data_IF_547568392200
#
_entry.id   IF_547568392200
#
_cell.length_a   1.000
_cell.length_b   1.000
_cell.length_c   1.000
_cell.angle_alpha   90.00
_cell.angle_beta   90.00
_cell.angle_gamma   90.00
#
_symmetry.space_group_name_H-M   'P 1'
#
loop_
_entity.id
_entity.type
_entity.pdbx_description
1 polymer ?
#
# COMPACT_ATOMS: atom_id res chain seq x y z
N UNK A 1 -27.35 -16.26 15.82
CA UNK A 1 -26.39 -15.13 15.19
C UNK A 1 -27.26 -15.03 13.58
N UNK A 2 -27.53 -14.44 13.40
CA UNK A 2 -28.06 -14.47 11.80
C UNK A 2 -26.93 -14.34 10.58
N UNK A 3 -26.39 -15.16 10.48
CA UNK A 3 -25.52 -15.49 9.28
C UNK A 3 -25.93 -14.57 7.92
N UNK A 4 -25.07 -13.30 8.49
CA UNK A 4 -24.97 -11.97 7.60
C UNK A 4 -24.56 -13.10 5.92
N UNK A 5 -25.22 -12.30 5.36
CA UNK A 5 -25.85 -12.87 3.86
C UNK A 5 -23.75 -12.97 3.24
N UNK A 6 -23.11 -13.92 2.90
CA UNK A 6 -21.51 -13.52 2.60
C UNK A 6 -21.86 -12.56 1.50
N UNK A 7 -22.11 -11.84 0.85
CA UNK A 7 -22.86 -11.59 -0.10
C UNK A 7 -22.75 -9.86 -0.04
N UNK A 8 -23.31 -9.66 1.24
CA UNK A 8 -23.61 -8.24 1.95
C UNK A 8 -22.27 -7.24 1.61
N UNK A 9 -21.07 -7.59 2.08
CA UNK A 9 -19.95 -6.27 1.89
C UNK A 9 -19.68 -6.29 0.44
N UNK A 10 -19.51 -6.78 -0.17
CA UNK A 10 -19.59 -7.09 -2.19
C UNK A 10 -20.95 -5.83 -2.70
N UNK A 11 -22.14 -6.24 -2.46
CA UNK A 11 -23.37 -5.51 -2.80
C UNK A 11 -23.06 -4.39 -1.80
N UNK A 12 -22.38 -3.60 -0.84
CA UNK A 12 -22.22 -2.35 -0.18
C UNK A 12 -21.09 -1.69 -0.76
N UNK A 13 -20.03 -2.73 -1.29
CA UNK A 13 -18.97 -1.95 -2.02
C UNK A 13 -19.76 -1.50 -3.27
N UNK A 14 -20.61 -2.57 -3.93
CA UNK A 14 -20.80 -2.11 -5.21
C UNK A 14 -22.24 -0.97 -5.52
N UNK A 15 -22.93 -0.99 -4.37
CA UNK A 15 -23.92 0.34 -4.25
C UNK A 15 -23.12 1.73 -3.64
N UNK A 16 -22.04 1.73 -3.25
CA UNK A 16 -20.88 2.94 -2.43
C UNK A 16 -20.63 3.34 -4.07
N UNK A 17 -19.93 2.29 -4.95
CA UNK A 17 -19.31 2.53 -6.26
C UNK A 17 -20.54 3.54 -6.90
N UNK A 18 -21.48 2.69 -7.49
CA UNK A 18 -22.70 3.31 -7.72
C UNK A 18 -22.93 4.76 -7.33
N UNK A 19 -23.19 4.76 -6.25
CA UNK A 19 -23.65 6.06 -5.41
C UNK A 19 -22.34 7.18 -5.40
N UNK A 20 -20.78 6.86 -5.68
CA UNK A 20 -20.18 7.25 -6.12
C UNK A 20 -20.15 8.08 -7.84
N UNK A 21 -20.14 7.20 -8.35
CA UNK A 21 -20.31 7.80 -9.70
C UNK A 21 -21.58 8.33 -10.23
N UNK A 22 -22.77 8.73 -9.19
CA UNK A 22 -24.02 9.37 -9.41
C UNK A 22 -23.56 10.71 -9.02
N UNK A 23 -22.91 10.29 -7.85
CA UNK A 23 -22.85 11.95 -6.89
C UNK A 23 -21.59 12.90 -7.47
N UNK A 24 -20.89 12.21 -8.28
CA UNK A 24 -19.61 12.46 -9.15
C UNK A 24 -20.42 13.15 -10.70
N UNK A 25 -21.08 12.87 -11.31
CA UNK A 25 -22.09 13.43 -12.48
C UNK A 25 -23.02 14.83 -11.93
N UNK A 26 -23.41 14.41 -10.92
CA UNK A 26 -24.34 15.19 -10.50
C UNK A 26 -23.16 16.28 -9.67
N UNK A 27 -22.67 16.82 -8.74
CA UNK A 27 -21.45 17.35 -7.98
C UNK A 27 -21.21 17.83 -9.63
N UNK A 28 -20.40 17.31 -10.83
CA UNK A 28 -19.46 18.36 -11.90
C UNK A 28 -20.85 18.34 -12.97
N UNK A 29 -22.22 18.60 -12.72
CA UNK A 29 -22.87 18.68 -13.92
C UNK A 29 -22.50 20.35 -13.77
N UNK A 30 -22.67 21.08 -12.80
CA UNK A 30 -21.78 22.84 -13.65
C UNK A 30 -20.55 22.97 -13.29
N UNK A 31 -19.73 22.02 -13.77
CA UNK A 31 -17.76 21.69 -13.67
C UNK A 31 -17.23 21.87 -12.35
N UNK A 32 -16.60 22.04 -12.03
CA UNK A 32 -15.37 21.81 -11.08
C UNK A 32 -15.13 23.62 -10.40
N UNK A 33 -15.33 24.58 -10.86
CA UNK A 33 -14.98 25.82 -10.64
C UNK A 33 -13.40 25.75 -10.75
N UNK A 34 -12.62 26.76 -9.38
CA UNK A 34 -11.41 26.79 -10.03
C UNK A 34 -10.21 25.80 -9.76
N UNK A 35 -9.32 25.62 -10.19
CA UNK A 35 -8.43 24.68 -9.56
C UNK A 35 -7.62 24.73 -8.88
N UNK A 36 -7.07 23.31 -8.27
CA UNK A 36 -6.21 24.06 -6.63
C UNK A 36 -5.08 24.58 -6.90
N UNK A 37 -4.40 25.01 -6.78
CA UNK A 37 -2.94 25.86 -6.33
C UNK A 37 -1.84 24.76 -7.52
N UNK A 38 -2.03 23.53 -7.30
CA UNK A 38 -1.20 22.96 -7.57
C UNK A 38 -1.43 21.89 -9.12
N UNK A 39 -2.81 22.42 -9.19
CA UNK A 39 -3.23 21.78 -10.43
C UNK A 39 -3.64 22.60 -11.68
N UNK A 40 -3.21 21.75 -12.85
CA UNK A 40 -2.95 23.08 -14.10
C UNK A 40 -4.30 23.37 -14.36
N UNK A 41 -4.77 24.35 -15.17
CA UNK A 41 -5.86 25.28 -15.76
C UNK A 41 -6.49 24.59 -17.24
N UNK A 42 -7.59 23.93 -17.15
CA UNK A 42 -7.90 23.88 -18.93
C UNK A 42 -7.54 24.31 -20.19
N UNK A 43 -6.76 23.50 -20.93
CA UNK A 43 -6.27 23.95 -22.22
C UNK A 43 -4.59 22.99 -21.54
N UNK A 44 -4.18 23.14 -20.65
CA UNK A 44 -2.50 22.89 -20.02
C UNK A 44 -2.27 21.79 -20.13
N UNK A 45 -1.38 21.41 -20.02
CA UNK A 45 -0.53 20.11 -19.94
C UNK A 45 -0.33 20.21 -18.52
N UNK A 46 -0.81 18.29 -17.73
CA UNK A 46 -0.65 18.47 -16.76
C UNK A 46 0.33 17.77 -16.34
N UNK A 47 1.24 17.89 -14.92
CA UNK A 47 1.71 17.18 -14.35
C UNK A 47 2.03 15.48 -14.44
N UNK A 48 0.77 15.22 -15.11
CA UNK A 48 0.91 14.34 -15.52
C UNK A 48 0.83 13.69 -16.79
N UNK A 49 1.07 14.45 -17.60
CA UNK A 49 1.07 14.56 -19.57
C UNK A 49 -0.25 14.86 -20.09
N UNK A 50 -1.06 14.12 -19.31
CA UNK A 50 -2.42 14.81 -19.78
C UNK A 50 -2.86 16.26 -20.02
N UNK A 51 -3.50 16.02 -21.28
CA UNK A 51 -4.36 17.75 -21.27
C UNK A 51 -5.35 17.80 -20.80
N UNK A 52 -5.19 19.19 -20.01
CA UNK A 52 -6.69 19.38 -18.86
C UNK A 52 -8.10 19.60 -19.97
N UNK A 53 -8.45 19.24 -19.70
CA UNK A 53 -10.13 19.33 -20.84
C UNK A 53 -11.08 19.93 -20.02
N UNK A 54 -11.69 20.56 -20.48
CA UNK A 54 -13.23 21.26 -20.66
C UNK A 54 -14.13 20.59 -19.80
N UNK A 55 -14.06 19.43 -20.23
CA UNK A 55 -15.42 18.69 -19.58
C UNK A 55 -15.57 18.02 -17.91
N UNK A 56 -16.12 17.23 -18.19
CA UNK A 56 -16.96 16.54 -16.80
C UNK A 56 -15.58 15.86 -16.48
N UNK A 57 -14.34 15.26 -17.07
CA UNK A 57 -13.16 14.54 -16.27
C UNK A 57 -12.14 15.75 -16.91
N UNK A 58 -11.72 16.45 -16.14
CA UNK A 58 -10.40 17.13 -16.39
C UNK A 58 -9.59 16.03 -17.36
N UNK A 59 -9.11 15.58 -16.67
CA UNK A 59 -8.01 14.13 -17.33
C UNK A 59 -8.84 12.74 -17.50
N UNK A 60 -9.36 12.71 -19.07
CA UNK A 60 -10.34 11.61 -19.25
C UNK A 60 -10.05 10.25 -18.65
N UNK A 61 -8.15 10.33 -19.49
CA UNK A 61 -7.22 8.67 -19.41
C UNK A 61 -7.34 8.02 -18.06
N UNK A 62 -6.32 9.38 -17.50
CA UNK A 62 -5.78 9.39 -15.96
C UNK A 62 -7.01 8.91 -14.77
N UNK A 63 -8.30 10.12 -15.02
CA UNK A 63 -9.60 9.56 -14.21
C UNK A 63 -10.28 8.16 -14.51
N UNK A 64 -10.24 7.51 -15.85
CA UNK A 64 -10.76 6.42 -16.01
C UNK A 64 -9.41 5.17 -15.87
N UNK A 65 -8.60 5.47 -15.81
CA UNK A 65 -7.75 4.33 -15.50
C UNK A 65 -7.47 3.86 -14.25
N UNK A 66 -7.87 4.72 -12.89
CA UNK A 66 -8.76 4.08 -11.87
C UNK A 66 -9.80 3.39 -11.98
N UNK A 67 -10.51 2.99 -12.97
CA UNK A 67 -11.26 1.51 -13.23
C UNK A 67 -10.39 0.18 -12.69
N UNK A 68 -9.64 0.37 -12.78
CA UNK A 68 -8.72 -0.88 -12.42
C UNK A 68 -8.31 -1.09 -10.89
N UNK A 69 -8.65 -0.17 -9.76
CA UNK A 69 -8.73 -0.19 -8.79
C UNK A 69 -9.76 -0.78 -8.37
N UNK A 70 -11.24 0.16 -9.09
CA UNK A 70 -12.12 -0.47 -8.64
C UNK A 70 -12.41 -1.99 -8.83
N UNK A 71 -12.30 -1.94 -10.14
CA UNK A 71 -12.61 -3.89 -10.43
C UNK A 71 -11.62 -4.82 -9.91
N UNK A 72 -9.97 -4.11 -9.28
CA UNK A 72 -9.24 -5.10 -8.64
C UNK A 72 -10.26 -5.52 -6.99
N UNK A 73 -10.61 -4.41 -6.73
CA UNK A 73 -11.44 -4.10 -5.26
C UNK A 73 -12.51 -4.73 -5.39
N UNK A 74 -13.66 -4.75 -6.39
CA UNK A 74 -14.31 -5.57 -6.35
C UNK A 74 -14.48 -7.03 -6.46
N UNK A 75 -13.36 -7.88 -7.11
CA UNK A 75 -12.82 -8.98 -7.50
C UNK A 75 -12.19 -9.52 -5.76
N UNK A 76 -11.62 -8.73 -5.04
CA UNK A 76 -11.47 -9.57 -4.03
C UNK A 76 -12.45 -9.42 -3.05
N UNK A 77 -13.71 -8.59 -3.17
CA UNK A 77 -14.76 -8.71 -2.35
C UNK A 77 -15.25 -9.87 -2.85
N UNK A 78 -15.86 -9.72 -4.25
CA UNK A 78 -16.37 -11.29 -5.00
C UNK A 78 -15.52 -12.35 -4.00
N UNK A 79 -14.26 -12.71 -3.89
CA UNK A 79 -13.59 -13.78 -3.59
C UNK A 79 -13.72 -13.83 -2.32
N UNK A 80 -13.85 -12.90 -1.25
CA UNK A 80 -14.17 -12.98 0.27
C UNK A 80 -15.56 -13.69 0.19
N UNK A 81 -16.61 -13.19 -0.79
CA UNK A 81 -18.30 -13.97 -0.47
C UNK A 81 -17.96 -15.20 -0.83
N UNK A 82 -16.76 -15.88 -1.73
CA UNK A 82 -17.07 -17.50 -2.05
C UNK A 82 -16.71 -18.27 -0.89
N UNK A 83 -15.69 -17.43 0.02
CA UNK A 83 -14.31 -18.22 0.89
C UNK A 83 -15.73 -18.68 2.12
N UNK A 84 -15.23 -20.25 2.11
CA UNK A 84 -15.77 -21.11 3.25
C UNK A 84 -15.05 -19.97 4.74
N UNK A 85 -15.50 -19.94 6.05
CA UNK A 85 -14.91 -19.51 7.25
C UNK A 85 -14.28 -20.19 7.32
N UNK A 86 -13.10 -20.96 7.15
CA UNK A 86 -12.43 -22.53 7.26
C UNK A 86 -11.17 -21.91 8.77
N UNK A 87 -11.37 -20.62 9.24
CA UNK A 87 -9.94 -20.23 10.26
C UNK A 87 -8.63 -20.47 10.28
N UNK A 88 -8.55 -20.58 9.07
CA UNK A 88 -6.70 -21.15 8.42
C UNK A 88 -5.88 -19.92 8.35
N UNK A 89 -6.59 -18.31 7.29
CA UNK A 89 -5.66 -17.54 7.17
C UNK A 89 -6.34 -16.34 7.63
N UNK A 90 -6.24 -15.47 8.29
CA UNK A 90 -7.33 -13.81 8.38
C UNK A 90 -7.43 -13.12 7.55
N UNK A 91 -6.65 -13.73 6.33
CA UNK A 91 -7.05 -12.78 5.20
C UNK A 91 -8.10 -13.50 4.34
N UNK A 92 -8.31 -14.68 4.67
CA UNK A 92 -9.90 -15.34 3.92
C UNK A 92 -11.19 -15.33 4.88
N UNK A 93 -12.41 -15.24 4.01
CA UNK A 93 -13.49 -15.01 4.24
C UNK A 93 -13.25 -13.54 4.78
N UNK A 94 -15.04 -12.70 4.96
CA UNK A 94 -15.67 -11.63 5.44
C UNK A 94 -15.35 -11.22 6.98
N UNK A 95 -13.98 -11.33 6.76
CA UNK A 95 -13.06 -10.60 8.63
C UNK A 95 -12.79 -9.58 8.33
N UNK A 96 -12.96 -8.64 9.26
CA UNK A 96 -12.42 -7.06 8.90
C UNK A 96 -10.72 -6.90 8.42
N UNK A 97 -10.15 -7.84 8.66
CA UNK A 97 -8.44 -7.04 8.25
C UNK A 97 -8.41 -7.27 5.92
N UNK A 98 -9.49 -8.12 5.54
CA UNK A 98 -9.32 -8.38 3.98
C UNK A 98 -10.55 -7.65 3.71
N UNK A 99 -11.38 -7.12 4.38
CA UNK A 99 -12.68 -6.20 4.13
C UNK A 99 -11.63 -4.34 4.23
N UNK A 100 -10.82 -4.95 5.10
CA UNK A 100 -10.34 -3.19 5.32
C UNK A 100 -9.38 -3.18 3.78
N UNK A 101 -8.71 -4.03 2.97
CA UNK A 101 -7.70 -4.24 2.48
C UNK A 101 -8.48 -4.01 0.84
N UNK A 102 -10.00 -4.50 0.66
CA UNK A 102 -10.66 -4.37 -0.36
C UNK A 102 -11.12 -3.02 -0.69
N UNK A 103 -11.96 -3.03 0.47
CA UNK A 103 -12.31 -0.97 0.60
C UNK A 103 -11.21 -0.30 0.29
N UNK A 104 -9.88 0.09 0.86
CA UNK A 104 -8.98 0.60 0.62
C UNK A 104 -8.69 0.52 -0.88
N UNK A 105 -8.91 -0.37 -1.73
CA UNK A 105 -8.29 -0.61 -2.89
C UNK A 105 -9.35 -0.27 -4.03
N UNK A 106 -10.81 -0.89 -3.17
CA UNK A 106 -12.19 0.41 -3.64
C UNK A 106 -11.83 1.92 -3.73
N UNK A 107 -11.33 2.48 -2.72
CA UNK A 107 -11.53 3.51 -2.02
C UNK A 107 -10.55 4.77 -3.31
N UNK A 108 -9.04 3.75 -3.53
CA UNK A 108 -8.16 4.16 -4.05
C UNK A 108 -8.52 4.74 -5.54
N UNK A 109 -9.55 4.18 -5.96
CA UNK A 109 -10.60 4.30 -7.30
C UNK A 109 -10.80 6.05 -7.34
N UNK A 110 -12.13 5.84 -6.61
CA UNK A 110 -12.84 7.03 -6.29
C UNK A 110 -11.71 8.47 -5.89
N UNK A 111 -10.50 8.01 -4.84
CA UNK A 111 -9.93 9.11 -4.78
C UNK A 111 -9.07 9.38 -5.56
N UNK A 112 -8.76 8.64 -6.74
CA UNK A 112 -7.63 9.48 -7.54
C UNK A 112 -8.21 10.24 -8.84
N UNK A 113 -9.74 8.80 -8.99
CA UNK A 113 -10.52 9.73 -9.77
C UNK A 113 -10.68 11.33 -9.92
N UNK A 114 -11.24 11.59 -8.16
CA UNK A 114 -11.60 13.04 -7.80
C UNK A 114 -10.28 14.05 -8.16
N UNK A 115 -9.00 13.47 -8.28
CA UNK A 115 -7.81 14.10 -8.33
C UNK A 115 -8.07 14.59 -10.04
N UNK A 116 -7.68 13.66 -10.52
CA UNK A 116 -7.59 13.75 -12.38
C UNK A 116 -8.95 13.93 -12.94
N UNK A 117 -9.75 14.14 -12.75
CA UNK A 117 -11.44 13.89 -12.91
C UNK A 117 -11.80 15.28 -12.57
N UNK A 118 -11.51 16.34 -11.34
CA UNK A 118 -11.86 17.59 -11.27
C UNK A 118 -10.37 18.87 -10.97
N UNK A 119 -9.51 18.33 -10.61
CA UNK A 119 -7.92 19.19 -10.47
C UNK A 119 -8.74 20.34 -9.13
N UNK A 120 -9.53 19.81 -8.61
CA UNK A 120 -9.39 20.69 -7.20
C UNK A 120 -8.54 19.68 -6.17
N UNK A 121 -8.46 21.07 -4.80
CA UNK A 121 -7.79 20.84 -3.79
C UNK A 121 -8.60 19.48 -2.87
N UNK A 122 -9.56 19.39 -2.85
CA UNK A 122 -10.60 18.38 -2.67
C UNK A 122 -9.65 17.38 -3.00
N UNK A 123 -9.96 17.57 -4.52
CA UNK A 123 -9.29 15.97 -5.22
C UNK A 123 -7.84 15.62 -4.90
N UNK A 124 -7.14 16.87 -4.99
CA UNK A 124 -5.43 16.24 -4.55
C UNK A 124 -5.13 15.69 -3.50
N UNK A 125 -5.68 16.51 -2.50
CA UNK A 125 -6.55 15.54 -1.05
C UNK A 125 -7.08 14.42 -1.33
N UNK A 126 -7.65 13.71 -1.62
CA UNK A 126 -8.67 12.69 -1.16
C UNK A 126 -7.82 11.59 -2.05
N UNK A 127 -7.10 12.01 -2.79
CA UNK A 127 -6.40 10.97 -4.08
C UNK A 127 -4.82 10.67 -3.18
N UNK A 128 -4.30 11.65 -2.16
CA UNK A 128 -3.36 11.13 -1.60
C UNK A 128 -4.15 10.44 -0.09
N UNK A 129 -5.20 10.52 0.50
CA UNK A 129 -5.65 10.08 1.44
C UNK A 129 -5.81 8.58 1.16
N UNK A 130 -6.64 8.68 -0.02
CA UNK A 130 -6.81 6.95 -0.35
C UNK A 130 -5.61 5.86 -0.36
N UNK A 131 -3.83 6.71 -0.87
CA UNK A 131 -3.27 6.21 -1.03
C UNK A 131 -2.51 5.51 0.02
N UNK A 132 -2.67 6.07 0.83
CA UNK A 132 -1.79 6.29 2.47
C UNK A 132 -3.13 5.08 3.26
N UNK A 133 -4.48 5.53 2.96
CA UNK A 133 -5.29 4.37 3.41
C UNK A 133 -5.14 3.22 2.95
N UNK A 134 -4.92 2.50 1.63
CA UNK A 134 -4.06 1.41 1.30
C UNK A 134 -2.34 1.34 1.87
N UNK A 135 -1.65 1.61 1.68
CA UNK A 135 -0.62 1.15 2.13
C UNK A 135 -0.14 1.43 3.22
N UNK A 136 -0.87 1.77 4.32
CA UNK A 136 -0.61 1.28 5.92
C UNK A 136 -0.93 -0.13 6.21
N UNK A 137 -1.86 -0.59 5.31
CA UNK A 137 -2.67 -1.72 5.73
C UNK A 137 -1.29 -3.34 5.97
N UNK A 138 -0.44 -3.13 4.52
CA UNK A 138 0.44 -4.30 4.64
C UNK A 138 1.45 -4.56 5.85
N UNK A 139 2.06 -3.01 6.38
CA UNK A 139 2.74 -2.82 7.22
C UNK A 139 2.28 -3.24 8.57
N UNK A 140 1.37 -2.27 8.53
CA UNK A 140 0.34 -2.81 10.09
C UNK A 140 -0.08 -4.05 10.11
N UNK A 141 -0.62 -5.16 9.39
CA UNK A 141 -0.90 -6.21 9.76
C UNK A 141 0.37 -6.92 10.42
N UNK A 142 1.77 -6.75 9.67
CA UNK A 142 3.09 -7.64 9.64
C UNK A 142 3.35 -7.26 11.49
N UNK A 143 3.24 -5.64 11.63
CA UNK A 143 3.81 -5.63 12.74
C UNK A 143 2.86 -5.61 13.86
N UNK A 144 1.14 -5.92 13.92
CA UNK A 144 0.49 -6.55 14.64
C UNK A 144 0.38 -7.80 14.72
N UNK A 145 1.07 -8.77 13.68
CA UNK A 145 1.35 -10.57 13.72
C UNK A 145 2.09 -10.56 14.95
N UNK A 146 3.80 -9.68 14.49
CA UNK A 146 4.96 -9.47 15.17
C UNK A 146 4.74 -8.89 16.71
N UNK A 147 4.00 -8.36 16.41
CA UNK A 147 3.98 -7.51 18.31
C UNK A 147 2.76 -7.94 19.22
N UNK A 148 2.13 -8.94 18.49
CA UNK A 148 0.85 -9.59 19.55
C UNK A 148 -0.41 -8.43 19.44
N UNK A 149 -0.37 -7.39 18.67
CA UNK A 149 -1.59 -6.59 18.68
C UNK A 149 -2.96 -7.05 18.96
N UNK A 150 -3.93 -6.74 19.34
CA UNK A 150 -5.32 -6.93 19.16
C UNK A 150 -6.02 -6.32 17.81
N UNK A 151 -6.48 -6.82 17.54
CA UNK A 151 -7.18 -6.57 16.01
C UNK A 151 -7.90 -5.03 16.67
N UNK A 152 -8.56 -4.43 17.33
CA UNK A 152 -8.72 -2.99 18.03
C UNK A 152 -7.94 -2.13 18.27
N UNK A 153 -6.05 -2.95 18.70
CA UNK A 153 -5.63 -2.19 18.49
C UNK A 153 -4.57 -1.94 17.11
N UNK A 154 -4.61 -2.87 15.96
CA UNK A 154 -4.44 -2.38 14.67
C UNK A 154 -5.30 -1.26 14.14
N UNK A 155 -6.55 -1.96 14.21
CA UNK A 155 -7.30 -0.90 13.13
C UNK A 155 -7.35 0.60 14.26
N UNK A 156 -7.16 0.99 15.25
CA UNK A 156 -7.33 1.94 15.70
C UNK A 156 -5.83 2.60 15.29
N UNK A 157 -4.93 2.17 15.28
CA UNK A 157 -3.39 2.19 14.72
C UNK A 157 -3.81 3.07 13.64
N UNK A 158 -4.26 2.28 12.76
CA UNK A 158 -4.66 2.33 11.48
C UNK A 158 -5.38 3.54 11.09
N UNK A 159 -6.58 4.06 12.14
CA UNK A 159 -7.76 4.90 11.66
C UNK A 159 -6.98 6.09 12.43
N UNK A 160 -5.96 6.17 12.97
CA UNK A 160 -5.89 7.67 13.80
C UNK A 160 -4.55 7.52 12.89
N UNK A 161 -3.95 6.55 12.09
CA UNK A 161 -2.73 7.60 10.74
C UNK A 161 -3.43 8.13 10.00
N UNK A 162 -4.52 7.25 9.29
CA UNK A 162 -5.49 7.95 8.16
C UNK A 162 -5.96 9.09 8.70
N UNK A 163 -6.85 9.35 9.96
CA UNK A 163 -7.55 10.58 10.72
C UNK A 163 -6.06 11.96 10.50
N UNK A 164 -4.65 11.13 11.37
CA UNK A 164 -3.92 12.49 11.82
C UNK A 164 -3.29 12.91 10.28
N UNK A 165 -2.96 12.01 9.13
CA UNK A 165 -2.21 12.35 7.78
C UNK A 165 -3.51 13.23 7.10
N UNK A 166 -5.23 12.76 7.11
CA UNK A 166 -5.89 13.52 6.31
C UNK A 166 -6.27 15.03 6.65
N UNK A 167 -6.09 15.53 8.43
CA UNK A 167 -6.22 16.23 9.24
C UNK A 167 -5.38 16.93 8.85
N UNK A 168 -3.74 16.44 9.12
CA UNK A 168 -2.61 17.33 9.12
C UNK A 168 -2.69 17.80 7.46
N UNK A 169 -2.88 17.00 6.59
CA UNK A 169 -2.50 17.44 4.91
C UNK A 169 -3.87 18.74 4.63
N UNK A 170 -4.84 18.34 5.53
CA UNK A 170 -5.77 19.37 5.26
C UNK A 170 -5.74 20.80 5.44
N UNK A 171 -5.06 20.73 6.86
CA UNK A 171 -5.01 22.11 7.75
C UNK A 171 -3.50 22.66 8.15
N UNK A 172 -2.67 21.86 7.15
CA UNK A 172 -1.07 22.73 7.42
C UNK A 172 -0.54 22.40 6.04
N UNK A 173 -0.62 21.11 5.02
CA UNK A 173 -0.19 20.75 3.77
C UNK A 173 0.76 19.81 3.30
N UNK A 174 0.53 19.40 2.09
CA UNK A 174 1.49 18.14 1.97
C UNK A 174 2.81 17.98 2.59
N UNK A 175 2.82 16.71 2.45
CA UNK A 175 4.07 15.97 3.46
C UNK A 175 4.06 16.80 4.77
N UNK A 176 2.59 16.77 5.63
CA UNK A 176 2.03 17.44 6.97
C UNK A 176 2.81 18.92 7.02
N UNK A 177 3.49 19.43 6.32
CA UNK A 177 4.40 20.49 6.49
C UNK A 177 5.61 20.27 7.25
N UNK A 178 6.38 19.33 7.51
CA UNK A 178 7.54 18.65 7.66
C UNK A 178 7.96 18.29 6.82
N UNK A 179 7.95 17.81 6.22
CA UNK A 179 8.75 16.92 4.95
C UNK A 179 8.85 15.34 5.24
N UNK A 180 7.37 14.94 5.76
CA UNK A 180 7.04 13.52 5.93
C UNK A 180 5.88 12.74 4.94
N UNK A 181 6.75 11.99 3.96
CA UNK A 181 6.12 11.63 2.75
C UNK A 181 5.94 9.99 3.34
N UNK A 182 4.08 10.04 4.19
CA UNK A 182 4.07 8.79 4.52
C UNK A 182 3.44 7.86 4.02
N UNK A 183 3.44 8.36 2.49
CA UNK A 183 3.34 6.92 1.51
C UNK A 183 4.47 6.36 1.10
N UNK A 184 5.78 7.51 0.51
CA UNK A 184 6.83 6.67 0.66
C UNK A 184 7.60 6.14 1.72
N UNK A 185 7.33 6.53 2.76
CA UNK A 185 8.25 5.71 3.71
C UNK A 185 7.24 4.83 4.31
N UNK A 186 5.54 4.57 4.01
CA UNK A 186 4.77 2.83 4.07
C UNK A 186 5.50 1.91 3.50
N UNK A 187 6.09 2.07 2.29
CA UNK A 187 6.25 1.47 1.46
C UNK A 187 7.99 0.66 2.02
N UNK A 188 8.75 1.63 2.07
CA UNK A 188 9.69 0.92 2.96
C UNK A 188 9.33 0.24 3.93
N UNK A 189 8.90 0.61 5.21
CA UNK A 189 8.24 0.00 5.88
C UNK A 189 7.46 -1.31 5.89
N UNK A 190 6.57 -1.62 4.84
CA UNK A 190 6.38 -2.91 3.99
C UNK A 190 7.52 -3.44 3.87
N UNK A 191 8.21 -3.25 2.87
CA UNK A 191 9.30 -3.95 2.33
C UNK A 191 10.48 -4.43 3.82
N UNK A 192 10.40 -3.55 4.95
CA UNK A 192 11.23 -3.81 6.17
C UNK A 192 10.43 -5.18 6.85
N UNK A 193 9.21 -4.79 7.05
CA UNK A 193 8.42 -5.89 7.92
C UNK A 193 8.11 -6.94 7.50
N UNK A 194 7.79 -6.84 6.13
CA UNK A 194 7.97 -8.12 5.09
C UNK A 194 8.95 -9.11 5.23
N UNK A 195 10.42 -8.43 5.11
CA UNK A 195 11.20 -9.52 5.31
C UNK A 195 11.62 -9.82 6.95
N UNK A 196 11.32 -8.92 7.80
CA UNK A 196 11.25 -9.61 9.07
C UNK A 196 10.00 -10.40 9.48
N UNK A 197 9.24 -10.62 8.63
CA UNK A 197 7.84 -11.72 8.98
C UNK A 197 8.80 -12.56 8.06
N UNK A 198 9.66 -12.55 7.09
CA UNK A 198 10.22 -13.81 6.58
C UNK A 198 11.29 -14.70 7.27
N UNK A 199 12.20 -13.75 7.56
CA UNK A 199 13.83 -14.00 7.99
C UNK A 199 14.08 -13.49 9.54
N UNK A 200 12.85 -13.70 10.44
CA UNK A 200 12.94 -13.00 11.58
C UNK A 200 14.25 -13.60 12.59
N UNK A 201 14.92 -12.72 13.13
CA UNK A 201 16.08 -13.25 14.08
C UNK A 201 16.07 -11.95 14.92
N UNK A 202 16.80 -11.82 16.27
CA UNK A 202 16.29 -10.84 17.14
C UNK A 202 17.83 -9.72 16.85
N UNK A 203 19.09 -10.24 16.02
CA UNK A 203 20.03 -9.35 14.80
C UNK A 203 19.77 -8.69 14.16
N UNK A 204 19.03 -10.08 13.39
CA UNK A 204 18.06 -9.19 11.76
C UNK A 204 17.21 -8.07 12.03
N UNK A 205 16.24 -8.08 13.32
CA UNK A 205 15.54 -7.01 14.10
C UNK A 205 16.23 -5.69 13.59
N UNK A 206 17.13 -5.37 13.71
CA UNK A 206 17.78 -3.89 13.87
C UNK A 206 18.68 -4.03 12.77
N UNK A 207 18.81 -4.88 11.99
CA UNK A 207 19.93 -4.58 10.58
C UNK A 207 18.94 -4.34 9.82
N UNK A 208 17.51 -4.90 9.41
CA UNK A 208 16.01 -5.14 8.71
C UNK A 208 15.99 -3.43 8.16
N UNK A 209 16.49 -2.47 9.18
CA UNK A 209 16.06 -1.09 9.09
C UNK A 209 16.93 -0.74 8.00
N UNK A 210 18.89 -0.96 8.10
CA UNK A 210 18.96 -0.77 6.58
C UNK A 210 18.39 -1.23 4.78
N UNK A 211 17.52 -2.25 5.08
CA UNK A 211 16.56 -2.20 3.56
C UNK A 211 15.81 -0.74 3.83
N UNK A 212 15.20 0.00 4.33
CA UNK A 212 14.85 1.41 3.94
C UNK A 212 15.52 1.81 3.15
N UNK A 213 16.74 2.33 3.19
CA UNK A 213 17.85 3.04 2.20
C UNK A 213 17.92 2.26 0.88
N UNK A 214 17.57 0.85 0.73
CA UNK A 214 17.31 0.36 -0.44
C UNK A 214 16.16 0.81 -1.24
N UNK A 215 15.27 0.35 -0.50
CA UNK A 215 14.23 1.04 -1.09
C UNK A 215 13.78 2.56 -1.52
N UNK A 216 14.47 3.34 -0.82
CA UNK A 216 14.66 4.59 -1.11
C UNK A 216 15.64 4.96 -2.44
N UNK A 217 16.11 4.18 -2.43
CA UNK A 217 17.25 4.74 -3.67
C UNK A 217 16.82 4.20 -4.86
N UNK A 218 15.97 3.19 -4.82
CA UNK A 218 14.85 2.81 -5.84
C UNK A 218 14.09 3.84 -6.30
N UNK A 219 13.98 4.74 -6.03
CA UNK A 219 13.29 5.92 -5.57
C UNK A 219 13.59 7.16 -5.88
N UNK A 220 15.02 6.55 -6.11
CA UNK A 220 15.92 8.08 -6.26
C UNK A 220 16.72 8.70 -4.93
N UNK A 221 15.98 8.22 -4.03
CA UNK A 221 16.58 8.97 -2.74
C UNK A 221 17.56 8.37 -1.79
N UNK A 222 19.07 8.41 -2.23
CA UNK A 222 19.85 7.82 -1.94
C UNK A 222 20.77 7.81 -0.35
N UNK A 223 21.14 7.85 0.16
CA UNK A 223 22.34 7.87 1.07
C UNK A 223 22.58 9.28 1.15
N UNK A 224 23.29 9.82 -0.04
CA UNK A 224 24.15 10.80 -0.04
C UNK A 224 22.76 11.97 -0.13
N UNK A 225 22.04 12.02 -0.63
CA UNK A 225 21.06 12.80 -0.82
C UNK A 225 20.33 13.06 0.43
N UNK A 226 20.10 12.03 0.80
CA UNK A 226 19.29 12.21 2.65
C UNK A 226 20.92 12.56 3.86
N UNK A 227 22.03 12.74 3.48
CA UNK A 227 22.97 13.00 4.24
C UNK A 227 22.98 14.44 4.03
N UNK A 228 23.27 15.11 2.69
CA UNK A 228 22.99 16.69 2.14
C UNK A 228 21.79 17.64 2.70
N UNK A 229 20.67 16.93 3.12
CA UNK A 229 19.47 17.53 3.24
C UNK A 229 19.18 16.59 4.67
N UNK A 230 19.49 16.52 5.68
CA UNK A 230 18.48 15.88 6.95
C UNK A 230 17.58 16.00 7.43
N UNK A 231 17.64 17.42 7.61
CA UNK A 231 15.74 18.07 7.78
C UNK A 231 14.82 17.87 6.90
N UNK A 232 15.20 17.47 5.50
CA UNK A 232 14.35 17.18 4.52
C UNK A 232 13.70 15.81 5.04
N UNK A 233 14.54 14.66 5.64
CA UNK A 233 14.51 13.53 5.36
C UNK A 233 15.32 12.55 6.70
N UNK A 234 14.87 13.59 7.79
CA UNK A 234 14.69 12.86 9.31
C UNK A 234 13.79 11.29 9.33
N UNK A 235 12.65 11.42 8.44
CA UNK A 235 11.83 10.10 7.97
C UNK A 235 12.79 9.09 8.23
N UNK A 236 13.75 8.86 7.67
CA UNK A 236 14.52 7.92 7.94
C UNK A 236 15.20 7.22 9.60
N UNK A 237 14.65 7.92 10.65
CA UNK A 237 14.54 7.20 11.68
C UNK A 237 13.66 5.98 11.60
N UNK A 238 12.36 6.48 11.03
CA UNK A 238 11.22 5.79 10.67
C UNK A 238 11.49 4.15 10.87
N UNK A 239 12.75 3.95 9.51
CA UNK A 239 12.93 2.60 9.30
C UNK A 239 13.48 1.37 10.23
N UNK A 240 13.37 2.29 11.14
CA UNK A 240 13.85 1.22 12.04
C UNK A 240 12.36 1.22 13.61
N UNK A 241 11.28 1.63 13.10
CA UNK A 241 9.61 1.56 13.83
C UNK A 241 9.56 -0.06 13.87
N UNK A 242 9.45 -1.01 12.50
CA UNK A 242 9.60 -2.60 12.66
C UNK A 242 9.87 -3.12 13.36
N UNK A 243 11.48 -2.34 14.09
CA UNK A 243 12.32 -3.35 15.12
C UNK A 243 11.92 -2.96 16.37
N UNK A 244 11.22 -1.74 16.74
CA UNK A 244 10.99 -1.52 17.70
C UNK A 244 9.50 -2.37 18.26
N UNK A 245 9.12 -2.37 17.39
CA UNK A 245 7.07 -3.01 17.29
C UNK A 245 7.05 -4.09 16.83
N UNK A 246 8.41 -5.25 16.36
CA UNK A 246 8.28 -6.59 15.94
C UNK A 246 9.05 -7.20 16.91
N UNK A 247 8.51 -7.19 17.97
CA UNK A 247 9.10 -8.00 18.90
C UNK A 247 9.46 -9.93 19.23
N UNK A 248 8.37 -10.22 18.20
CA UNK A 248 8.44 -11.65 18.38
C UNK A 248 8.32 -12.13 16.95
N UNK A 249 8.39 -13.49 16.58
CA UNK A 249 8.65 -14.62 15.24
C UNK A 249 7.11 -14.08 14.89
N UNK A 250 6.85 -13.76 13.29
CA UNK A 250 6.16 -14.00 12.56
C UNK A 250 5.12 -15.49 13.27
N UNK A 251 4.11 -15.46 13.18
CA UNK A 251 3.12 -16.52 14.06
C UNK A 251 2.77 -17.19 12.59
N UNK A 252 3.32 -17.13 11.48
CA UNK A 252 3.18 -18.17 10.01
C UNK A 252 4.08 -17.86 8.95
N UNK A 253 3.73 -18.78 7.94
CA UNK A 253 4.74 -18.63 6.69
C UNK A 253 4.07 -18.38 5.44
N UNK A 254 3.89 -17.60 4.51
CA UNK A 254 3.77 -17.07 3.70
C UNK A 254 4.72 -17.58 2.09
N UNK A 255 3.97 -17.75 0.93
CA UNK A 255 4.23 -18.38 -0.13
C UNK A 255 4.70 -17.58 -1.28
N UNK A 256 5.81 -16.80 -1.25
CA UNK A 256 5.95 -15.18 -1.92
C UNK A 256 6.10 -15.45 -3.83
N UNK A 257 5.90 -17.22 -4.23
CA UNK A 257 5.93 -17.41 -5.50
C UNK A 257 4.16 -17.85 -6.02
N UNK A 258 3.36 -17.20 -6.66
CA UNK A 258 3.91 -16.52 -7.60
C UNK A 258 3.71 -14.76 -6.93
N UNK A 259 2.89 -14.70 -6.56
CA UNK A 259 1.98 -13.67 -6.14
C UNK A 259 2.79 -12.30 -5.46
N UNK A 260 3.27 -12.40 -4.73
CA UNK A 260 4.78 -11.23 -3.83
C UNK A 260 5.17 -10.76 -5.15
N UNK A 261 6.23 -11.58 -6.15
CA UNK A 261 7.10 -10.74 -7.14
C UNK A 261 5.90 -10.49 -8.30
N UNK A 262 5.24 -11.10 -8.56
CA UNK A 262 4.11 -10.66 -10.04
C UNK A 262 3.88 -9.58 -9.25
N UNK A 263 3.37 -8.87 -8.10
CA UNK A 263 3.17 -7.77 -7.44
C UNK A 263 4.38 -6.90 -7.57
N UNK A 264 5.28 -6.86 -7.00
CA UNK A 264 6.06 -5.73 -6.80
C UNK A 264 7.08 -5.76 -8.42
N UNK A 265 6.80 -6.74 -9.11
CA UNK A 265 7.22 -6.92 -10.58
C UNK A 265 5.86 -5.61 -11.38
N UNK A 266 5.01 -5.71 -11.14
CA UNK A 266 3.93 -4.88 -11.78
C UNK A 266 3.97 -3.60 -11.21
N UNK A 267 4.17 -3.82 -10.16
CA UNK A 267 4.15 -2.06 -9.29
C UNK A 267 5.58 -1.07 -9.71
N UNK A 268 7.27 -1.79 -10.12
CA UNK A 268 7.84 -1.33 -10.63
C UNK A 268 8.01 -1.24 -12.07
N UNK A 269 7.34 -2.35 -12.72
CA UNK A 269 7.49 -1.98 -14.28
C UNK A 269 6.10 -0.44 -14.37
N UNK A 270 5.22 -0.26 -13.92
CA UNK A 270 4.37 0.58 -13.58
C UNK A 270 5.29 2.08 -13.32
N UNK A 271 5.87 1.71 -12.27
CA UNK A 271 6.69 3.11 -11.51
C UNK A 271 8.01 3.81 -12.76
N UNK A 272 8.46 2.63 -13.53
CA UNK A 272 8.85 3.00 -14.82
C UNK A 272 8.16 3.54 -15.78
N UNK A 273 7.35 3.29 -16.06
CA UNK A 273 5.96 3.65 -17.34
C UNK A 273 6.22 4.94 -16.26
N UNK A 274 5.54 5.26 -15.41
CA UNK A 274 4.88 6.54 -14.47
C UNK A 274 5.98 7.73 -15.00
N UNK A 275 7.22 7.14 -14.59
CA UNK A 275 8.37 7.96 -15.31
C UNK A 275 8.73 8.82 -16.31
N UNK A 276 7.87 8.38 -17.48
CA UNK A 276 8.07 8.44 -18.85
C UNK A 276 6.72 9.68 -19.18
N UNK A 277 5.54 9.67 -18.28
CA UNK A 277 4.33 10.40 -18.62
C UNK A 277 4.45 11.78 -18.12
N UNK A 278 5.46 12.62 -17.96
CA UNK A 278 5.39 13.95 -17.48
C UNK A 278 5.80 14.80 -18.85
N UNK A 279 5.81 15.53 -18.52
CA UNK A 279 5.49 16.78 -19.75
C UNK A 279 6.57 17.07 -20.30
N UNK A 280 8.08 16.71 -19.64
CA UNK A 280 9.43 17.36 -20.22
C UNK A 280 10.00 16.01 -20.82
N UNK A 281 9.06 14.85 -20.56
CA UNK A 281 10.02 13.65 -21.24
C UNK A 281 9.44 13.41 -22.76
N UNK A 282 10.51 12.62 -23.45
CA UNK A 282 10.34 12.82 -24.87
C UNK A 282 8.70 11.61 -25.11
N UNK A 283 8.63 11.11 -24.23
CA UNK A 283 7.23 10.51 -24.50
C UNK A 283 5.53 11.07 -24.06
N UNK A 284 5.98 11.55 -23.52
CA UNK A 284 4.81 12.30 -22.84
C UNK A 284 4.05 12.97 -24.33
N UNK A 285 3.22 12.32 -24.37
CA UNK A 285 1.85 12.88 -25.98
C UNK A 285 0.62 13.64 -24.96
N UNK A 286 0.72 14.58 -24.63
CA UNK A 286 -0.57 14.91 -24.01
C UNK A 286 -1.77 14.91 -24.64
N UNK A 287 -1.82 14.65 -26.33
CA UNK A 287 -3.44 14.56 -26.62
C UNK A 287 -3.85 13.01 -26.79
N UNK A 288 -2.62 12.14 -26.43
CA UNK A 288 -2.80 10.45 -26.31
C UNK A 288 -4.39 9.97 -25.75
N UNK A 289 -4.74 9.15 -26.37
CA UNK A 289 -5.77 8.18 -25.50
C UNK A 289 -5.63 7.50 -24.69
N UNK A 290 -4.26 7.03 -24.75
CA UNK A 290 -3.26 6.42 -23.88
C UNK A 290 -2.33 7.02 -23.35
N UNK A 291 -2.24 7.35 -21.66
CA UNK A 291 -1.23 8.21 -21.24
C UNK A 291 -1.08 6.73 -20.04
N UNK A 292 0.34 7.09 -20.05
CA UNK A 292 1.59 6.59 -19.47
C UNK A 292 1.63 6.53 -17.51
N UNK A 293 0.72 7.59 -17.25
CA UNK A 293 0.08 7.56 -15.69
C UNK A 293 -1.18 6.85 -15.84
N UNK A 294 -2.13 6.66 -16.72
CA UNK A 294 -3.33 6.03 -16.52
C UNK A 294 -2.78 4.26 -16.76
N UNK A 295 -1.77 3.87 -17.66
CA UNK A 295 -1.18 2.77 -17.45
C UNK A 295 -0.46 2.47 -16.29
N UNK A 296 0.24 3.36 -15.60
CA UNK A 296 0.40 3.22 -13.91
C UNK A 296 -0.30 2.63 -13.23
N UNK A 297 -1.72 3.53 -13.37
CA UNK A 297 -2.92 2.70 -12.37
C UNK A 297 -3.25 1.34 -12.71
N UNK A 298 -3.72 0.86 -14.01
CA UNK A 298 -3.75 0.00 -14.54
C UNK A 298 -2.63 -1.15 -13.93
N UNK A 299 -1.41 -0.83 -13.85
CA UNK A 299 -0.71 -1.49 -13.50
C UNK A 299 -0.33 -2.09 -11.46
N UNK A 300 -0.55 -0.70 -11.10
CA UNK A 300 -0.70 -0.63 -9.54
C UNK A 300 -1.89 -1.34 -8.93
N UNK A 301 -3.31 -0.92 -9.62
CA UNK A 301 -4.18 -2.19 -9.41
C UNK A 301 -3.98 -3.65 -9.23
N UNK A 302 -3.58 -4.06 -10.56
CA UNK A 302 -2.97 -5.14 -10.43
C UNK A 302 -2.26 -6.08 -9.36
N UNK A 303 -1.11 -4.95 -9.30
CA UNK A 303 -0.28 -4.72 -8.10
C UNK A 303 -1.03 -5.06 -6.71
N UNK A 304 -2.03 -5.03 -6.39
CA UNK A 304 -2.49 -4.89 -5.21
C UNK A 304 -3.56 -5.67 -5.34
N UNK A 305 -4.09 -6.34 -6.04
CA UNK A 305 -4.75 -7.97 -6.47
C UNK A 305 -3.98 -9.03 -6.17
N UNK A 306 -2.74 -9.18 -6.80
CA UNK A 306 -1.47 -9.84 -6.10
C UNK A 306 -1.41 -9.81 -5.10
N UNK A 307 -0.74 -8.74 -4.34
CA UNK A 307 -0.76 -8.71 -2.91
C UNK A 307 -2.02 -8.84 -1.88
N UNK A 308 -2.66 -9.05 -2.23
CA UNK A 308 -3.94 -9.72 -1.76
C UNK A 308 -3.71 -11.28 -2.29
N UNK A 309 -3.79 -11.80 -3.04
CA UNK A 309 -3.11 -13.13 -3.44
C UNK A 309 -2.54 -13.53 -2.72
N UNK A 310 -1.20 -12.80 -2.29
CA UNK A 310 -0.38 -13.40 -1.81
C UNK A 310 -0.43 -13.15 -0.17
N UNK A 311 -1.09 -12.64 0.32
CA UNK A 311 -1.70 -12.38 2.04
C UNK A 311 -2.56 -13.99 2.26
N UNK A 312 -3.27 -14.45 1.72
CA UNK A 312 -3.99 -15.20 1.51
C UNK A 312 -3.32 -16.83 1.25
N UNK A 313 -1.78 -17.06 0.98
CA UNK A 313 -1.01 -17.68 1.52
C UNK A 313 -0.46 -17.83 2.59
N UNK A 314 -0.67 -17.30 3.40
CA UNK A 314 -0.64 -17.78 4.91
C UNK A 314 -1.22 -18.48 5.42
N UNK A 315 -0.15 -19.68 6.43
CA UNK A 315 -0.04 -20.69 6.79
C UNK A 315 0.41 -20.44 8.13
N UNK A 316 -0.63 -20.42 9.26
CA UNK A 316 -0.08 -20.59 11.12
C UNK A 316 0.85 -21.49 11.09
N UNK A 317 2.04 -21.14 11.61
CA UNK A 317 2.87 -22.05 12.10
C UNK A 317 2.62 -23.93 12.83
N UNK A 318 1.47 -23.66 13.36
CA UNK A 318 0.65 -24.50 14.40
C UNK A 318 0.01 -25.42 13.44
N UNK A 319 0.29 -25.36 12.23
CA UNK A 319 -0.65 -26.17 10.97
C UNK A 319 0.55 -26.46 10.22
N UNK A 320 1.50 -26.26 10.75
CA UNK A 320 2.40 -26.32 9.17
C UNK A 320 2.80 -28.13 10.34
N UNK A 321 3.16 -29.22 9.19
CA UNK A 321 4.12 -30.46 9.34
C UNK A 321 5.48 -29.86 10.30
N UNK A 322 5.16 -30.66 11.13
CA UNK A 322 6.53 -30.82 11.78
C UNK A 322 7.82 -31.10 10.95
N UNK A 323 8.67 -30.27 10.78
CA UNK A 323 10.01 -30.71 9.94
C UNK A 323 10.79 -32.19 10.58
N UNK A 324 10.89 -32.76 10.06
CA UNK A 324 11.45 -34.26 11.30
C UNK A 324 13.25 -33.85 11.39
N UNK A 325 13.28 -33.11 10.55
CA UNK A 325 15.02 -32.72 10.76
C UNK A 325 14.80 -30.83 10.96
N UNK A 326 14.84 -30.50 12.15
CA UNK A 326 15.39 -29.34 12.86
C UNK A 326 16.98 -29.33 12.15
N UNK A 327 17.41 -28.04 11.63
CA UNK A 327 19.07 -27.65 11.47
C UNK A 327 19.20 -28.04 12.84
N UNK A 328 19.93 -29.00 13.07
CA UNK A 328 21.02 -29.04 13.97
C UNK A 328 21.55 -28.22 15.06
N UNK A 329 21.29 -28.02 15.90
CA UNK A 329 22.29 -26.88 16.62
C UNK A 329 23.67 -27.31 17.17
N UNK A 330 24.36 -26.72 16.04
CA UNK A 330 25.70 -26.65 16.46
C UNK A 330 25.88 -26.51 18.05
N UNK A 331 26.27 -28.00 18.71
CA UNK A 331 26.87 -27.71 20.17
C UNK A 331 28.38 -27.23 19.92
N UNK A 332 28.08 -26.01 20.35
CA UNK A 332 29.41 -25.82 21.21
C UNK A 332 29.66 -26.42 22.12
N UNK A 333 30.73 -27.45 22.28
CA UNK A 333 30.95 -28.11 23.25
C UNK A 333 32.52 -28.92 23.53
N UNK A 334 33.02 -27.82 23.62
CA UNK A 334 34.90 -28.55 23.78
C UNK A 334 35.85 -26.98 24.75
N UNK A 335 35.37 -27.38 25.66
CA UNK A 335 36.23 -27.04 26.63
C UNK A 335 36.24 -27.59 27.85
N UNK A 336 38.04 -28.61 28.32
CA UNK A 336 38.03 -28.60 30.00
C UNK A 336 37.62 -30.15 30.10
N UNK A 337 38.24 -30.87 30.39
CA UNK A 337 39.29 -31.69 31.28
C UNK A 337 40.30 -32.72 31.05
N UNK A 338 41.44 -32.69 30.95
CA UNK A 338 42.41 -34.11 31.30
C UNK A 338 43.09 -34.10 32.52
N UNK A 339 42.77 -34.34 33.69
CA UNK A 339 43.35 -34.66 34.80
C UNK A 339 43.28 -36.22 34.99
N UNK A 340 44.16 -37.59 34.95
CA UNK A 340 44.90 -37.85 36.09
C UNK A 340 45.27 -39.41 34.98
N UNK A 341 46.72 -39.47 35.71
CA UNK A 341 47.07 -40.86 35.74
C UNK A 341 47.14 -41.97 35.29
N UNK A 342 48.56 -42.26 34.79
CA UNK A 342 49.14 -43.20 35.18
C UNK A 342 50.85 -42.82 34.27
#
# INVERSE_FOLDING_TARGET
>A
MIIANPRTPLRIAVSAVGAFALGYVVAGADGWGEPGSREQLVGEISRWCERVSGGLLREPANTLGNLGFVVAGLAMFSTLARDQQTGRNPFTGNTPIPLLYAGAVVFLGPGSMVMHGTHTEFGSWIDNVSMVAFILIPWLVNLSAMGRWGLSTMLTAYASIVVIYGLGYWFIGPDLGIGLDVFGVSIALWVISEALYRWWSSTFRWLSGFIGFAVAAIFGITPAIMFESPGEHWWVLLFWLPALLARHPAPGRRRYLPWYWVGIGSFLLAYAIWLTGVPDHPWCSPDSIIQSHAVWHLGTAFSTWCFFKFFRTEQLSTYLPVDPNPPSARSDDSRESTSTSS
#
